data_IF_951076655803
#
_entry.id   IF_951076655803
#
_cell.length_a   1.000
_cell.length_b   1.000
_cell.length_c   1.000
_cell.angle_alpha   90.00
_cell.angle_beta   90.00
_cell.angle_gamma   90.00
#
_symmetry.space_group_name_H-M   'P 1'
#
loop_
_entity.id
_entity.type
_entity.pdbx_description
1 polymer ?
#
# COMPACT_ATOMS: atom_id res chain seq x y z
N UNK A 1 13.84 12.65 -3.20
CA UNK A 1 12.49 12.78 -3.86
C UNK A 1 12.40 13.74 -4.95
N UNK A 2 12.03 12.81 -6.26
CA UNK A 2 12.01 13.12 -7.68
C UNK A 2 10.77 13.54 -7.93
N UNK A 3 9.99 14.66 -8.25
CA UNK A 3 8.53 15.02 -8.58
C UNK A 3 8.52 15.80 -9.63
N UNK A 4 7.37 14.63 -10.73
CA UNK A 4 7.15 13.78 -12.11
C UNK A 4 5.86 14.24 -12.17
N UNK A 5 5.04 15.40 -12.30
CA UNK A 5 3.47 15.04 -12.09
C UNK A 5 2.91 14.43 -13.41
N UNK A 6 3.55 14.04 -14.57
CA UNK A 6 3.45 13.39 -15.99
C UNK A 6 2.44 11.54 -15.16
N UNK A 7 2.88 10.78 -13.83
CA UNK A 7 3.27 10.16 -13.78
C UNK A 7 1.73 9.91 -13.32
N UNK A 8 0.94 11.08 -12.44
CA UNK A 8 -0.20 11.20 -12.27
C UNK A 8 -1.24 11.21 -13.42
N UNK A 9 -1.04 10.75 -15.00
CA UNK A 9 -1.70 10.75 -16.07
C UNK A 9 -1.35 9.01 -16.17
N UNK A 10 -0.66 8.65 -15.73
CA UNK A 10 -0.81 6.57 -15.84
C UNK A 10 -2.29 6.25 -16.10
N UNK A 11 -2.57 5.73 -16.81
CA UNK A 11 -3.78 5.16 -16.82
C UNK A 11 -3.95 3.47 -15.68
N UNK A 12 -5.14 3.81 -15.31
CA UNK A 12 -5.37 2.96 -13.47
C UNK A 12 -4.23 1.24 -13.90
N UNK A 13 -4.68 0.70 -14.94
CA UNK A 13 -4.33 -0.50 -14.81
C UNK A 13 -3.15 -0.55 -15.60
N UNK A 14 -2.38 0.46 -15.69
CA UNK A 14 -0.63 0.25 -15.49
C UNK A 14 -0.15 0.31 -14.37
N UNK A 15 -1.00 0.76 -13.35
CA UNK A 15 -0.31 0.85 -11.42
C UNK A 15 -0.95 -0.50 -11.10
N UNK A 16 0.27 -0.13 -10.29
CA UNK A 16 -0.40 -1.57 -8.81
C UNK A 16 -0.65 -0.81 -7.50
N UNK A 17 -1.65 -1.30 -6.94
CA UNK A 17 -1.75 -0.37 -5.62
C UNK A 17 -0.68 -0.61 -4.53
N UNK A 18 -0.71 0.56 -3.78
CA UNK A 18 0.22 0.09 -2.61
C UNK A 18 -0.58 0.95 -1.23
N UNK A 19 -0.47 0.20 -0.25
CA UNK A 19 -1.11 0.92 1.04
C UNK A 19 -0.53 1.43 2.31
N UNK A 20 -0.35 2.40 2.72
CA UNK A 20 0.40 3.02 3.58
C UNK A 20 -0.45 3.50 4.56
N UNK A 21 -0.27 3.13 5.92
CA UNK A 21 -1.05 3.63 6.82
C UNK A 21 -0.30 4.99 7.36
N UNK A 22 -1.60 6.00 8.27
CA UNK A 22 -1.16 7.29 8.11
C UNK A 22 -1.51 7.49 9.72
N UNK A 23 -2.09 6.47 10.04
CA UNK A 23 -1.41 6.09 11.98
C UNK A 23 -1.00 4.68 12.32
N UNK A 24 -0.69 4.79 13.62
CA UNK A 24 0.10 3.83 13.95
C UNK A 24 -0.97 2.27 14.95
N UNK A 25 0.12 1.44 14.97
CA UNK A 25 -0.39 0.46 16.33
C UNK A 25 -0.21 0.88 17.70
N UNK A 26 -1.24 1.05 18.43
CA UNK A 26 -0.55 1.25 19.85
C UNK A 26 -0.33 -0.10 20.53
N UNK A 27 0.17 0.57 22.05
CA UNK A 27 0.32 1.76 22.49
C UNK A 27 1.62 2.64 21.86
N UNK A 28 2.78 2.10 21.39
CA UNK A 28 3.54 2.63 20.16
C UNK A 28 3.67 3.86 19.31
N UNK A 29 2.29 3.63 19.12
CA UNK A 29 1.79 4.54 17.74
C UNK A 29 2.42 4.53 16.84
N UNK A 30 3.58 3.88 16.15
CA UNK A 30 4.11 3.36 15.07
C UNK A 30 3.39 3.26 14.11
N UNK A 31 3.75 3.91 12.97
CA UNK A 31 3.22 3.19 11.59
C UNK A 31 3.71 1.84 11.25
N UNK A 32 2.86 0.48 11.12
CA UNK A 32 3.42 -0.54 10.09
C UNK A 32 3.86 -0.06 8.65
N UNK A 33 4.41 -1.29 8.71
CA UNK A 33 5.59 -1.27 6.78
C UNK A 33 4.08 -1.03 6.09
N UNK A 34 4.36 -0.84 4.49
CA UNK A 34 3.36 -0.98 3.61
C UNK A 34 2.52 -2.37 3.40
N UNK A 35 1.56 -2.54 2.91
CA UNK A 35 1.06 -3.64 2.44
C UNK A 35 1.51 -3.75 0.66
N UNK A 36 2.11 -4.60 0.38
CA UNK A 36 2.29 -4.66 -1.57
C UNK A 36 1.69 -6.06 -1.91
N UNK A 37 0.27 -5.64 -2.70
CA UNK A 37 -0.49 -6.95 -2.96
C UNK A 37 0.28 -7.67 -4.70
N UNK A 38 1.60 -7.30 -5.05
CA UNK A 38 1.83 -7.86 -6.07
C UNK A 38 4.12 -7.42 -5.94
N UNK A 39 4.29 -8.56 -6.32
CA UNK A 39 5.94 -8.20 -6.73
C UNK A 39 6.32 -8.80 -8.19
N UNK A 40 7.24 -8.76 -8.19
CA UNK A 40 8.19 -9.14 -9.56
C UNK A 40 7.85 -10.46 -9.70
N UNK A 41 7.11 -11.15 -10.87
CA UNK A 41 6.65 -12.39 -10.71
C UNK A 41 4.98 -12.32 -11.15
N UNK A 42 4.42 -11.26 -10.38
CA UNK A 42 2.84 -11.59 -10.19
C UNK A 42 2.18 -11.06 -11.00
N UNK A 43 1.05 -11.76 -11.53
CA UNK A 43 0.36 -11.36 -12.44
C UNK A 43 0.20 -9.66 -12.05
N UNK A 44 -0.47 -8.58 -12.89
CA UNK A 44 -0.60 -7.24 -12.09
C UNK A 44 0.64 -6.57 -11.78
N UNK A 45 1.76 -7.08 -12.00
CA UNK A 45 2.81 -6.45 -10.86
C UNK A 45 3.19 -5.07 -11.91
N UNK A 46 2.97 -4.18 -11.31
CA UNK A 46 3.65 -2.86 -11.54
C UNK A 46 4.92 -1.91 -11.30
N UNK A 47 6.14 -1.27 -11.06
CA UNK A 47 6.86 -0.81 -10.32
C UNK A 47 6.02 0.73 -9.92
N UNK A 48 5.08 1.42 -11.12
CA UNK A 48 3.83 2.22 -10.92
C UNK A 48 3.36 2.41 -10.05
N UNK A 49 2.90 2.58 -8.58
CA UNK A 49 2.33 2.46 -7.39
C UNK A 49 1.18 3.41 -7.11
N UNK A 50 -0.07 2.78 -7.24
CA UNK A 50 -1.60 4.08 -6.99
C UNK A 50 -0.79 3.81 -5.48
N UNK A 51 -1.43 4.59 -4.66
CA UNK A 51 -1.01 5.23 -3.23
C UNK A 51 -2.36 4.96 -2.84
N UNK A 52 -2.52 4.32 -1.85
CA UNK A 52 -3.94 4.44 -1.06
C UNK A 52 -3.24 4.73 0.52
N UNK A 53 -4.01 5.88 1.04
CA UNK A 53 -3.78 5.67 2.60
C UNK A 53 -4.90 5.30 3.46
N UNK A 54 -4.63 4.20 4.41
CA UNK A 54 -4.98 3.96 5.55
C UNK A 54 -5.24 3.92 6.98
N UNK A 55 -6.24 4.79 7.35
CA UNK A 55 -6.37 5.10 8.77
C UNK A 55 -7.28 4.43 9.75
N UNK A 56 -6.52 3.91 10.91
CA UNK A 56 -7.43 2.92 11.95
C UNK A 56 -8.22 4.18 12.85
N UNK A 57 -9.60 3.92 12.32
CA UNK A 57 -10.45 4.56 13.33
C UNK A 57 -10.39 4.69 14.57
N UNK A 58 -10.71 5.93 15.20
CA UNK A 58 -10.80 5.80 16.45
C UNK A 58 -11.82 4.70 16.99
N UNK A 59 -11.90 4.14 18.26
CA UNK A 59 -12.31 2.79 18.89
C UNK A 59 -12.09 1.81 18.21
N UNK A 60 -11.40 1.49 17.38
CA UNK A 60 -10.51 0.56 17.00
C UNK A 60 -9.85 -0.16 17.61
N UNK A 61 -9.37 -1.50 17.30
CA UNK A 61 -8.20 -1.90 17.86
C UNK A 61 -7.06 -2.07 16.68
N UNK A 62 -5.87 -1.46 16.55
CA UNK A 62 -4.73 -1.09 15.43
C UNK A 62 -4.33 -2.56 15.73
N UNK A 63 -4.07 -3.30 14.49
CA UNK A 63 -2.90 -4.63 14.48
C UNK A 63 -2.22 -4.78 12.89
N UNK A 64 -1.35 -5.62 13.49
CA UNK A 64 -0.51 -5.51 12.16
C UNK A 64 -1.46 -6.03 10.80
N UNK A 65 -1.70 -5.77 9.13
CA UNK A 65 -1.76 -6.48 8.81
C UNK A 65 -0.92 -6.21 7.36
N UNK A 66 -0.80 -7.69 6.89
CA UNK A 66 0.11 -7.94 6.04
C UNK A 66 -0.22 -8.24 4.50
N UNK A 67 -0.98 -8.21 4.24
CA UNK A 67 -1.97 -8.76 3.27
C UNK A 67 -3.18 -7.67 2.61
N UNK A 68 -3.48 -7.62 1.55
CA UNK A 68 -4.87 -6.41 1.19
C UNK A 68 -5.82 -7.03 1.31
N UNK A 69 -6.34 -8.52 1.62
CA UNK A 69 -6.99 -9.50 1.95
C UNK A 69 -7.89 -9.00 3.12
N UNK A 70 -6.74 -9.02 4.44
CA UNK A 70 -6.84 -8.48 5.89
C UNK A 70 -7.11 -6.73 5.70
N UNK A 71 -6.73 -6.00 4.86
CA UNK A 71 -6.93 -4.63 5.08
C UNK A 71 -8.77 -4.44 4.62
N UNK A 72 -8.76 -5.43 3.33
CA UNK A 72 -10.00 -5.43 3.19
C UNK A 72 -11.27 -5.70 3.77
N UNK A 73 -10.85 -6.92 4.88
CA UNK A 73 -11.56 -7.27 6.18
C UNK A 73 -11.87 -6.52 7.15
N UNK A 74 -10.97 -6.06 7.27
CA UNK A 74 -11.03 -5.16 8.18
C UNK A 74 -11.22 -3.66 8.20
N UNK A 75 -11.48 -3.03 6.72
CA UNK A 75 -12.00 -2.02 6.12
C UNK A 75 -13.60 -2.44 6.64
N UNK A 76 -13.91 -3.35 5.66
CA UNK A 76 -15.45 -4.60 5.62
C UNK A 76 -16.39 -4.02 7.27
N UNK A 77 -14.90 -4.79 8.12
CA UNK A 77 -15.22 -4.83 9.66
C UNK A 77 -15.73 -3.24 10.06
N UNK A 78 -15.60 -2.25 8.99
CA UNK A 78 -16.00 -0.60 9.94
C UNK A 78 -14.33 -0.12 10.94
N UNK A 79 -12.94 -1.00 10.66
CA UNK A 79 -12.40 -0.47 11.58
C UNK A 79 -11.08 0.73 11.09
N UNK A 80 -11.18 0.11 9.25
CA UNK A 80 -10.19 1.59 8.61
C UNK A 80 -11.12 2.49 8.13
N UNK A 81 -10.63 3.31 7.67
CA UNK A 81 -10.71 4.13 5.90
C UNK A 81 -9.68 3.85 5.14
N UNK A 82 -9.52 3.97 3.94
CA UNK A 82 -8.84 3.79 2.59
C UNK A 82 -9.25 5.04 1.89
N UNK A 83 -8.24 5.96 1.93
CA UNK A 83 -8.26 6.85 1.23
C UNK A 83 -7.47 7.16 -0.44
N UNK A 84 -7.65 6.55 -1.75
CA UNK A 84 -6.94 6.83 -2.48
C UNK A 84 -6.69 8.79 -3.05
N UNK A 85 -5.49 8.53 -3.30
CA UNK A 85 -4.49 10.05 -3.07
C UNK A 85 -4.32 10.57 -4.38
N UNK A 86 -4.77 9.88 -5.48
CA UNK A 86 -4.24 10.02 -6.94
C UNK A 86 -2.37 10.16 -7.47
N UNK A 87 -1.55 10.24 -6.12
CA UNK A 87 -0.39 10.12 -6.06
C UNK A 87 0.46 8.41 -6.71
N UNK A 88 0.92 8.86 -7.35
CA UNK A 88 1.79 7.61 -8.46
C UNK A 88 3.26 7.92 -8.04
N UNK A 89 3.63 6.96 -7.28
CA UNK A 89 5.43 6.38 -6.81
C UNK A 89 5.74 4.93 -8.01
N UNK A 90 7.19 5.60 -8.24
CA UNK A 90 7.77 4.68 -9.29
C UNK A 90 8.47 4.08 -7.65
N UNK A 91 8.17 3.02 -7.65
CA UNK A 91 9.10 2.07 -6.46
C UNK A 91 9.13 0.33 -7.27
N UNK A 92 9.87 0.57 -7.73
CA UNK A 92 10.12 -0.89 -8.43
C UNK A 92 10.96 -1.74 -7.52
N UNK A 93 10.86 -2.98 -6.94
CA UNK A 93 11.21 -4.18 -5.97
C UNK A 93 12.37 -4.95 -6.94
N UNK A 94 13.57 -4.64 -6.55
CA UNK A 94 14.59 -5.30 -7.35
C UNK A 94 14.98 -6.54 -6.67
N UNK A 95 14.78 -7.70 -7.73
CA UNK A 95 15.32 -8.90 -7.57
C UNK A 95 16.98 -9.13 -8.31
N UNK A 96 17.47 -9.97 -7.39
CA UNK A 96 18.58 -10.04 -7.98
C UNK A 96 18.81 -11.69 -8.24
N UNK A 97 19.32 -12.09 -9.44
CA UNK A 97 19.41 -13.47 -10.15
C UNK A 97 19.38 -14.45 -9.31
N UNK A 98 20.09 -14.34 -7.91
CA UNK A 98 20.19 -15.61 -7.35
C UNK A 98 19.65 -15.39 -5.93
N UNK A 99 18.47 -14.46 -6.01
CA UNK A 99 17.97 -13.98 -4.50
C UNK A 99 16.05 -14.30 -5.09
N UNK A 100 16.16 -15.74 -3.96
CA UNK A 100 14.38 -15.83 -3.30
C UNK A 100 14.28 -15.23 -2.34
N UNK A 101 12.97 -14.80 -1.94
CA UNK A 101 12.31 -14.05 -0.84
C UNK A 101 12.20 -15.12 0.31
#
# INVERSE_FOLDING_TARGET
MIYVPKLAKVPPEATSPVYIFSNGIQPEHRFQGGVFPTAPGDPGYSPLRALTLITWKDGASPRQLTSAADLLAAQKAGELTLQQTGIIINMPFLQWPTGHR
#
